data_IF_047210363748
#
_entry.id   IF_047210363748
#
_cell.length_a   1.000
_cell.length_b   1.000
_cell.length_c   1.000
_cell.angle_alpha   90.00
_cell.angle_beta   90.00
_cell.angle_gamma   90.00
#
_symmetry.space_group_name_H-M   'P 1'
#
loop_
_entity.id
_entity.type
_entity.pdbx_description
1 polymer ?
#
# COMPACT_ATOMS: atom_id res chain seq x y z
N UNK A 1 -6.35 29.36 7.24
CA UNK A 1 -6.56 28.50 6.29
C UNK A 1 -5.68 27.13 6.82
N UNK A 2 -6.33 26.19 7.46
CA UNK A 2 -5.46 24.94 7.87
C UNK A 2 -4.89 24.09 6.65
N UNK A 3 -5.18 24.49 5.39
CA UNK A 3 -5.22 22.89 4.37
C UNK A 3 -5.22 24.09 3.18
N UNK A 4 -4.05 23.67 2.18
CA UNK A 4 -3.47 24.20 0.73
C UNK A 4 -4.93 23.93 -0.29
N UNK A 5 -6.07 23.04 0.49
CA UNK A 5 -7.24 22.95 -0.11
C UNK A 5 -7.86 24.17 -0.74
N UNK A 6 -8.29 25.05 -0.55
CA UNK A 6 -8.82 26.38 -0.99
C UNK A 6 -8.22 26.98 -2.36
N UNK A 7 -6.89 26.61 -2.50
CA UNK A 7 -6.15 26.84 -3.73
C UNK A 7 -6.94 25.81 -4.96
N UNK A 8 -7.44 24.84 -4.93
CA UNK A 8 -7.28 23.98 -5.54
C UNK A 8 -8.60 23.99 -7.05
N UNK A 9 -8.17 23.48 -8.25
CA UNK A 9 -8.93 23.83 -9.52
C UNK A 9 -8.92 22.72 -10.12
N UNK A 10 -9.97 22.34 -11.45
CA UNK A 10 -10.26 21.39 -11.60
C UNK A 10 -9.37 21.00 -12.25
N UNK A 11 -8.06 19.60 -12.83
CA UNK A 11 -7.43 19.13 -13.47
C UNK A 11 -6.36 19.22 -12.98
N UNK A 12 -6.27 19.38 -11.32
CA UNK A 12 -5.19 19.60 -10.50
C UNK A 12 -4.81 17.92 -9.78
N UNK A 13 -3.42 17.44 -10.12
CA UNK A 13 -3.12 16.12 -9.29
C UNK A 13 -2.69 16.67 -8.10
N UNK A 14 -3.43 15.35 -7.06
CA UNK A 14 -3.67 15.63 -5.77
C UNK A 14 -3.19 13.85 -5.47
N UNK A 15 -2.69 13.87 -4.37
CA UNK A 15 -2.28 12.61 -3.73
C UNK A 15 -3.18 12.36 -3.07
N UNK A 16 -3.40 10.69 -3.29
CA UNK A 16 -5.03 9.87 -2.75
C UNK A 16 -4.23 8.86 -1.73
N UNK A 17 -4.41 9.12 -0.69
CA UNK A 17 -4.26 7.89 0.42
C UNK A 17 -5.24 7.02 0.67
N UNK A 18 -4.63 5.61 0.77
CA UNK A 18 -6.09 4.73 0.50
C UNK A 18 -5.74 4.55 2.00
N UNK A 19 -7.20 4.04 3.00
CA UNK A 19 -7.46 3.69 3.91
C UNK A 19 -7.05 2.34 4.09
N UNK A 20 -5.78 2.06 5.13
CA UNK A 20 -5.39 0.94 5.34
C UNK A 20 -5.92 -0.05 6.15
N UNK A 21 -7.44 0.55 7.39
CA UNK A 21 -8.50 -0.48 7.68
C UNK A 21 -9.07 -0.58 6.58
N UNK A 22 -9.46 -0.28 5.99
CA UNK A 22 -10.40 -0.71 4.62
C UNK A 22 -9.22 -2.06 3.61
N UNK A 23 -8.18 -1.82 3.32
CA UNK A 23 -6.99 -2.87 2.88
C UNK A 23 -7.19 -3.84 4.19
N UNK A 24 -7.20 -3.68 5.12
CA UNK A 24 -7.37 -4.79 6.25
C UNK A 24 -8.63 -5.76 5.70
N UNK A 25 -9.74 -4.96 6.30
CA UNK A 25 -10.96 -5.33 6.13
C UNK A 25 -10.89 -6.62 4.98
N UNK A 26 -10.67 -5.99 3.61
CA UNK A 26 -10.61 -6.73 2.27
C UNK A 26 -9.94 -7.67 2.35
N UNK A 27 -8.85 -7.71 3.28
CA UNK A 27 -7.75 -8.80 3.29
C UNK A 27 -8.66 -10.10 4.18
N UNK A 28 -9.07 -9.66 5.40
CA UNK A 28 -9.49 -10.81 6.26
C UNK A 28 -10.89 -11.40 5.66
N UNK A 29 -11.48 -10.70 4.58
CA UNK A 29 -12.76 -10.58 3.81
C UNK A 29 -12.60 -11.86 2.90
N UNK A 30 -11.26 -11.92 2.13
CA UNK A 30 -10.37 -12.30 1.48
C UNK A 30 -10.32 -14.07 1.84
N UNK A 31 -10.14 -14.03 3.07
CA UNK A 31 -10.00 -15.62 3.45
C UNK A 31 -8.57 -16.03 3.09
N UNK A 32 -8.21 -17.47 2.84
CA UNK A 32 -7.47 -17.87 2.97
C UNK A 32 -6.74 -17.65 1.50
N UNK A 33 -7.68 -17.08 0.41
CA UNK A 33 -6.74 -16.32 -1.17
C UNK A 33 -6.17 -15.11 -1.19
N UNK A 34 -6.38 -14.31 0.18
CA UNK A 34 -5.44 -13.61 0.11
C UNK A 34 -4.02 -13.67 0.98
N UNK A 35 -3.17 -15.01 0.90
CA UNK A 35 -2.56 -15.51 1.20
C UNK A 35 -1.61 -16.81 0.12
N UNK A 36 -2.49 -16.33 -1.27
CA UNK A 36 -2.29 -17.08 -1.97
C UNK A 36 -1.45 -15.83 -3.09
N UNK A 37 -1.33 -15.06 -2.45
CA UNK A 37 -0.60 -14.10 -3.18
C UNK A 37 1.08 -14.66 -3.10
N UNK A 38 1.90 -15.02 -4.16
CA UNK A 38 3.02 -14.90 -3.99
C UNK A 38 3.75 -13.77 -3.31
N UNK A 39 4.36 -14.38 -2.22
CA UNK A 39 5.05 -13.40 -1.72
C UNK A 39 6.35 -12.92 -2.17
N UNK A 40 6.14 -11.58 -3.06
CA UNK A 40 6.67 -10.60 -3.90
C UNK A 40 8.21 -10.23 -3.03
N UNK A 41 8.86 -10.78 -1.84
CA UNK A 41 9.87 -10.86 -1.19
C UNK A 41 10.47 -12.07 -0.93
N UNK A 42 11.41 -12.58 -1.68
CA UNK A 42 11.61 -13.87 -1.53
C UNK A 42 13.24 -13.73 -1.07
N UNK A 43 13.67 -15.04 -0.66
CA UNK A 43 14.70 -15.62 0.22
C UNK A 43 16.09 -14.95 -0.84
N UNK A 44 16.16 -14.89 -1.93
CA UNK A 44 16.97 -14.18 -2.71
C UNK A 44 16.72 -12.78 -3.22
N UNK A 45 15.84 -11.92 -2.94
CA UNK A 45 15.51 -10.81 -2.39
C UNK A 45 16.20 -9.82 -1.70
N UNK A 46 16.50 -11.06 -0.52
CA UNK A 46 16.81 -10.82 1.15
C UNK A 46 18.22 -10.83 1.30
N UNK A 47 18.38 -12.30 0.39
CA UNK A 47 19.94 -12.30 -0.14
C UNK A 47 20.93 -10.74 -0.44
N UNK A 48 20.15 -10.69 -1.65
CA UNK A 48 21.25 -9.19 -2.59
C UNK A 48 20.53 -8.15 -1.77
N UNK A 49 19.81 -7.87 -1.20
CA UNK A 49 19.61 -6.73 -0.21
C UNK A 49 19.74 -6.64 0.87
N UNK A 50 21.31 -7.77 0.89
CA UNK A 50 22.41 -7.67 1.98
C UNK A 50 21.53 -7.73 4.26
N UNK A 51 20.13 -8.33 4.22
CA UNK A 51 19.37 -8.61 5.24
C UNK A 51 19.76 -9.71 5.85
N UNK A 52 20.50 -10.90 5.08
CA UNK A 52 20.60 -12.31 5.57
C UNK A 52 22.09 -12.30 5.65
N UNK A 53 22.80 -11.29 6.53
CA UNK A 53 24.13 -11.08 7.71
C UNK A 53 23.89 -11.69 8.63
#
# INVERSE_FOLDING_TARGET
>A
AETTMESFKVGRQINIEVDVIARYLERLMLGPKAAEKEPSVTMDLLARSGFLG
#
